data_IF_146854623773
#
_entry.id   IF_146854623773
#
_cell.length_a   1.000
_cell.length_b   1.000
_cell.length_c   1.000
_cell.angle_alpha   90.00
_cell.angle_beta   90.00
_cell.angle_gamma   90.00
#
_symmetry.space_group_name_H-M   'P 1'
#
loop_
_entity.id
_entity.type
_entity.pdbx_description
1 polymer ?
#
# COMPACT_ATOMS: atom_id res chain seq x y z
N UNK A 1 -58.39 10.18 -35.70
CA UNK A 1 -57.17 10.80 -34.73
C UNK A 1 -57.12 9.70 -33.35
N UNK A 2 -57.71 9.44 -33.10
CA UNK A 2 -58.19 8.93 -31.41
C UNK A 2 -57.39 7.09 -31.92
N UNK A 3 -57.77 6.38 -32.78
CA UNK A 3 -56.91 5.04 -32.80
C UNK A 3 -55.16 4.71 -32.62
N UNK A 4 -54.83 5.84 -33.13
CA UNK A 4 -53.25 6.22 -33.34
C UNK A 4 -52.49 6.17 -31.53
N UNK A 5 -52.90 7.36 -30.79
CA UNK A 5 -52.75 7.69 -29.26
C UNK A 5 -52.82 6.42 -28.72
N UNK A 6 -54.05 5.82 -28.91
CA UNK A 6 -54.43 3.89 -28.16
C UNK A 6 -53.20 3.09 -28.71
N UNK A 7 -52.77 2.79 -29.80
CA UNK A 7 -52.01 1.92 -30.12
C UNK A 7 -50.57 2.61 -29.55
N UNK A 8 -50.27 3.85 -29.69
CA UNK A 8 -49.24 3.92 -28.68
C UNK A 8 -48.85 3.58 -27.51
N UNK A 9 -50.05 3.81 -26.65
CA UNK A 9 -50.27 3.62 -25.12
C UNK A 9 -49.91 1.87 -25.10
N UNK A 10 -50.51 1.09 -26.19
CA UNK A 10 -50.51 -0.34 -25.62
C UNK A 10 -49.01 -0.70 -25.81
N UNK A 11 -48.07 -0.38 -27.11
CA UNK A 11 -47.03 0.24 -27.70
C UNK A 11 -45.85 0.32 -26.21
N UNK A 12 -46.36 1.06 -25.22
CA UNK A 12 -45.11 1.72 -24.44
C UNK A 12 -45.71 0.73 -23.08
N UNK A 13 -46.87 0.53 -23.18
CA UNK A 13 -47.30 -0.71 -21.64
C UNK A 13 -46.38 -2.11 -22.17
N UNK A 14 -46.02 -2.63 -23.46
CA UNK A 14 -46.01 -3.69 -23.86
C UNK A 14 -44.01 -3.51 -23.82
N UNK A 15 -43.62 -2.45 -24.27
CA UNK A 15 -42.04 -2.22 -23.76
C UNK A 15 -41.75 -2.13 -22.30
N UNK A 16 -43.13 -1.85 -21.23
CA UNK A 16 -42.48 -1.75 -19.95
C UNK A 16 -42.50 -3.26 -19.07
N UNK A 17 -43.39 -4.16 -19.96
CA UNK A 17 -43.05 -5.55 -19.47
C UNK A 17 -41.81 -5.95 -20.03
N UNK A 18 -41.22 -5.80 -21.26
CA UNK A 18 -39.75 -6.21 -21.44
C UNK A 18 -39.10 -6.13 -20.35
N UNK A 19 -38.73 -5.00 -19.78
CA UNK A 19 -37.74 -4.61 -18.78
C UNK A 19 -38.58 -5.58 -17.60
N UNK A 20 -39.21 -5.97 -17.28
CA UNK A 20 -39.51 -6.63 -16.43
C UNK A 20 -38.61 -7.81 -15.91
N UNK A 21 -37.65 -8.42 -15.07
CA UNK A 21 -36.72 -9.48 -15.16
C UNK A 21 -37.29 -10.92 -15.39
N UNK A 22 -37.09 -12.18 -15.95
CA UNK A 22 -37.38 -12.96 -16.45
C UNK A 22 -37.91 -13.71 -15.39
N UNK A 23 -39.17 -14.48 -15.76
CA UNK A 23 -39.22 -16.07 -14.90
C UNK A 23 -37.89 -16.75 -14.18
N UNK A 24 -36.79 -16.71 -15.27
CA UNK A 24 -36.08 -17.47 -14.81
C UNK A 24 -35.51 -16.41 -13.12
N UNK A 25 -35.41 -15.57 -13.13
CA UNK A 25 -34.54 -14.53 -11.83
C UNK A 25 -35.97 -14.74 -10.46
N UNK A 26 -36.79 -14.67 -11.28
CA UNK A 26 -37.99 -15.07 -10.32
C UNK A 26 -38.14 -16.50 -9.53
N UNK A 27 -37.50 -17.27 -10.64
CA UNK A 27 -37.15 -19.08 -9.99
C UNK A 27 -36.23 -19.11 -9.14
N UNK A 28 -35.28 -18.08 -9.46
CA UNK A 28 -33.76 -17.99 -8.34
C UNK A 28 -34.21 -17.85 -7.15
N UNK A 29 -35.38 -16.46 -6.95
CA UNK A 29 -35.79 -15.93 -5.71
C UNK A 29 -36.12 -16.71 -5.40
N UNK A 30 -37.40 -17.53 -5.55
CA UNK A 30 -38.57 -18.20 -5.03
C UNK A 30 -37.81 -19.44 -4.71
N UNK A 31 -36.69 -20.03 -5.13
CA UNK A 31 -36.29 -21.51 -4.49
C UNK A 31 -35.00 -21.34 -3.25
N UNK A 32 -34.61 -19.32 -3.00
CA UNK A 32 -33.56 -18.95 -2.94
C UNK A 32 -32.36 -19.96 -3.20
N UNK A 33 -32.14 -20.11 -4.34
CA UNK A 33 -30.89 -20.19 -4.93
C UNK A 33 -29.95 -19.37 -5.09
N UNK A 34 -28.50 -19.95 -4.25
CA UNK A 34 -27.47 -19.30 -4.00
C UNK A 34 -27.03 -18.50 -5.12
N UNK A 35 -27.17 -17.60 -5.29
CA UNK A 35 -26.37 -16.19 -6.26
C UNK A 35 -24.82 -16.47 -6.25
N UNK A 36 -24.12 -17.55 -7.51
CA UNK A 36 -22.66 -17.47 -7.45
C UNK A 36 -22.18 -16.19 -7.80
N UNK A 37 -21.63 -15.11 -7.35
CA UNK A 37 -21.47 -14.33 -7.14
C UNK A 37 -19.76 -14.45 -6.95
N UNK A 38 -18.85 -14.16 -7.73
CA UNK A 38 -17.33 -14.15 -7.97
C UNK A 38 -16.67 -13.45 -6.91
N UNK A 39 -17.34 -12.62 -6.20
CA UNK A 39 -16.60 -11.60 -5.20
C UNK A 39 -16.95 -11.54 -4.11
N UNK A 40 -17.54 -13.30 -3.69
CA UNK A 40 -16.71 -13.33 -2.06
C UNK A 40 -15.70 -13.97 -2.23
N UNK A 41 -14.47 -12.94 -1.62
CA UNK A 41 -12.73 -12.59 -1.64
C UNK A 41 -12.61 -14.12 -1.00
N UNK A 42 -11.88 -15.07 -1.64
CA UNK A 42 -11.79 -16.41 -1.53
C UNK A 42 -9.92 -16.63 -1.12
N UNK A 43 -10.10 -16.20 0.52
CA UNK A 43 -8.68 -16.14 1.70
C UNK A 43 -8.33 -17.79 1.46
N UNK A 44 -7.53 -17.53 0.17
CA UNK A 44 -6.45 -18.66 0.03
C UNK A 44 -5.55 -18.58 1.06
N UNK A 45 -5.08 -19.43 2.28
CA UNK A 45 -3.89 -19.73 2.98
C UNK A 45 -2.66 -19.71 2.19
N UNK A 46 -1.81 -18.92 1.64
CA UNK A 46 -0.27 -19.01 1.08
C UNK A 46 0.75 -19.56 1.88
N UNK A 47 1.11 -20.71 0.83
CA UNK A 47 2.28 -21.21 2.08
C UNK A 47 3.03 -20.06 2.72
N UNK A 48 3.77 -20.07 4.40
CA UNK A 48 4.30 -19.01 4.68
C UNK A 48 5.74 -18.97 4.22
N UNK A 49 5.61 -17.64 4.20
CA UNK A 49 6.85 -16.85 3.54
C UNK A 49 7.66 -17.61 3.75
N UNK A 50 8.37 -18.56 2.95
CA UNK A 50 9.80 -19.22 2.99
C UNK A 50 10.94 -17.93 2.89
N UNK A 51 11.80 -18.04 3.51
CA UNK A 51 13.12 -17.07 3.52
C UNK A 51 14.11 -18.05 2.11
N UNK A 52 15.01 -16.84 1.75
CA UNK A 52 15.44 -17.38 0.42
C UNK A 52 16.79 -18.18 1.24
N UNK A 53 17.12 -19.09 0.33
CA UNK A 53 18.33 -19.81 1.11
C UNK A 53 19.14 -19.53 1.38
N UNK A 54 19.65 -18.49 0.69
CA UNK A 54 20.88 -16.79 1.12
C UNK A 54 20.48 -15.71 2.42
N UNK A 55 19.53 -16.11 2.99
CA UNK A 55 18.91 -14.88 4.06
C UNK A 55 20.13 -14.76 5.42
N UNK A 56 20.79 -15.82 4.99
CA UNK A 56 21.82 -15.48 6.34
C UNK A 56 23.26 -15.36 6.02
N UNK A 57 23.38 -15.14 4.69
CA UNK A 57 24.36 -14.17 3.92
C UNK A 57 24.47 -12.84 4.10
N UNK A 58 23.12 -12.52 4.35
CA UNK A 58 23.22 -11.08 4.12
C UNK A 58 24.05 -10.30 5.33
N UNK A 59 24.33 -9.04 4.65
CA UNK A 59 25.27 -8.28 6.14
C UNK A 59 24.24 -7.63 7.06
N UNK A 60 24.45 -8.11 8.45
CA UNK A 60 23.59 -7.40 8.98
C UNK A 60 23.70 -5.87 9.30
N UNK A 61 22.83 -5.36 8.91
CA UNK A 61 22.48 -3.71 9.22
C UNK A 61 23.34 -3.06 10.27
N UNK A 62 24.25 -2.43 9.27
CA UNK A 62 25.80 -1.52 10.33
C UNK A 62 26.62 -2.43 10.56
N UNK A 63 26.83 -3.72 9.95
CA UNK A 63 27.96 -4.62 9.85
C UNK A 63 29.00 -4.28 8.88
N UNK A 64 29.22 -3.53 8.16
CA UNK A 64 30.02 -2.82 7.33
C UNK A 64 30.67 -1.90 8.22
N UNK A 65 32.10 -2.39 8.65
CA UNK A 65 32.98 -1.36 9.36
C UNK A 65 33.68 -0.62 8.20
N UNK A 66 32.90 0.48 8.61
CA UNK A 66 32.82 1.83 7.73
C UNK A 66 34.55 2.02 8.66
N UNK A 67 35.53 1.98 8.08
CA UNK A 67 37.03 2.87 8.86
C UNK A 67 36.88 4.23 8.93
N UNK A 68 36.75 4.29 9.85
CA UNK A 68 36.37 6.31 9.53
C UNK A 68 37.75 6.96 9.17
N UNK A 69 38.69 6.31 9.85
CA UNK A 69 39.86 7.27 9.25
C UNK A 69 40.49 7.40 7.82
N UNK A 70 40.22 6.53 6.86
CA UNK A 70 40.64 6.94 5.41
C UNK A 70 39.82 7.85 4.41
N UNK A 71 38.79 8.23 4.28
CA UNK A 71 38.10 9.01 3.91
C UNK A 71 37.87 10.64 4.08
N UNK A 72 37.67 10.97 5.56
CA UNK A 72 37.84 12.34 5.93
C UNK A 72 38.50 13.47 5.72
N UNK A 73 39.93 12.77 5.21
CA UNK A 73 40.94 13.92 4.71
C UNK A 73 41.01 13.76 2.97
N UNK A 74 40.14 12.84 2.16
CA UNK A 74 40.27 12.75 1.10
C UNK A 74 39.19 13.83 0.23
N UNK A 75 38.14 14.13 0.96
CA UNK A 75 37.30 15.34 0.80
C UNK A 75 37.59 16.77 1.04
N UNK A 76 38.23 16.77 1.93
CA UNK A 76 39.16 18.07 1.93
C UNK A 76 39.91 18.47 0.94
N UNK A 77 41.30 17.27 0.57
CA UNK A 77 42.26 17.71 0.01
C UNK A 77 41.40 17.79 -1.79
N UNK A 78 40.32 17.40 -1.96
CA UNK A 78 40.23 17.41 -3.27
C UNK A 78 39.39 18.81 -3.15
N UNK A 79 38.23 19.07 -2.13
CA UNK A 79 38.32 20.43 -1.88
C UNK A 79 39.00 21.78 -1.98
N UNK A 80 40.18 21.65 -1.39
CA UNK A 80 41.20 22.57 -1.24
C UNK A 80 40.68 23.41 0.05
N UNK A 81 39.85 22.88 1.31
CA UNK A 81 39.51 23.92 2.58
C UNK A 81 40.76 23.60 3.07
N UNK A 82 40.43 25.00 3.91
CA UNK A 82 42.24 24.94 4.72
C UNK A 82 41.19 24.25 6.25
N UNK A 83 42.08 23.77 6.88
CA UNK A 83 41.91 22.81 7.73
C UNK A 83 41.89 23.33 9.00
N UNK A 84 40.52 23.81 9.89
CA UNK A 84 40.25 24.25 11.03
C UNK A 84 40.25 23.42 11.70
N UNK A 85 40.84 23.33 13.11
CA UNK A 85 41.01 22.03 14.19
C UNK A 85 39.44 21.98 14.96
N UNK A 86 38.80 21.64 14.66
CA UNK A 86 37.50 21.17 15.41
C UNK A 86 37.87 20.44 16.64
N UNK A 87 37.49 21.65 17.79
CA UNK A 87 37.68 21.00 19.57
C UNK A 87 36.27 19.70 19.54
N UNK A 88 36.79 18.81 20.28
CA UNK A 88 35.88 17.49 19.96
C UNK A 88 35.29 17.91 20.97
N UNK A 89 34.19 18.43 21.23
CA UNK A 89 33.15 18.39 22.40
C UNK A 89 32.28 16.51 22.39
N UNK A 90 32.89 16.38 23.69
CA UNK A 90 32.35 15.06 24.15
C UNK A 90 31.24 14.42 23.95
N UNK A 91 31.15 12.66 23.00
CA UNK A 91 29.38 12.59 22.79
C UNK A 91 28.99 12.48 24.14
N UNK A 92 27.94 13.52 24.45
CA UNK A 92 27.21 13.38 26.01
C UNK A 92 26.16 12.71 25.00
N UNK A 93 25.25 11.58 26.27
CA UNK A 93 23.69 10.67 25.56
C UNK A 93 22.78 12.31 25.29
N UNK A 94 21.76 12.14 24.24
CA UNK A 94 20.57 12.85 23.88
C UNK A 94 20.24 13.34 25.40
N UNK A 95 19.79 12.65 26.15
CA UNK A 95 19.19 13.11 27.74
C UNK A 95 20.02 14.21 28.35
N UNK A 96 21.41 14.25 28.03
CA UNK A 96 22.20 15.49 28.39
C UNK A 96 22.00 16.81 27.61
N UNK A 97 22.24 16.19 26.57
CA UNK A 97 21.94 17.14 25.52
C UNK A 97 20.73 18.22 25.41
N UNK A 98 19.54 17.25 26.02
CA UNK A 98 18.17 18.03 26.23
C UNK A 98 18.30 18.78 27.54
N UNK A 99 18.80 18.12 28.49
CA UNK A 99 18.82 18.68 29.95
C UNK A 99 19.69 19.75 29.84
N UNK A 100 21.44 20.06 29.80
CA UNK A 100 21.51 21.50 29.09
C UNK A 100 20.68 22.84 28.42
N UNK A 101 20.20 22.31 27.40
CA UNK A 101 19.17 22.97 26.63
C UNK A 101 17.87 23.62 26.97
N UNK A 102 17.63 23.01 27.99
CA UNK A 102 16.51 23.33 28.88
C UNK A 102 16.66 24.26 30.07
N UNK A 103 17.92 24.01 30.83
CA UNK A 103 18.89 24.93 31.52
C UNK A 103 18.17 24.16 32.87
N UNK A 104 18.40 22.78 33.16
CA UNK A 104 18.35 21.98 34.63
C UNK A 104 19.56 20.91 34.92
#
# INVERSE_FOLDING_TARGET
MKKINKTILVLIMAGLMYSCGGFKDAGKVLRNEKVSSRDEFLVKKREPLVLPPEYNTLPKPGSTKKNPSSNKNKISKILNIAEQQETSTMSSSVEQSILNKIGK
#
